data_IF_290146193816
#
_entry.id   IF_290146193816
#
_cell.length_a   1.000
_cell.length_b   1.000
_cell.length_c   1.000
_cell.angle_alpha   90.00
_cell.angle_beta   90.00
_cell.angle_gamma   90.00
#
_symmetry.space_group_name_H-M   'P 1'
#
loop_
_entity.id
_entity.type
_entity.pdbx_description
1 polymer ?
#
# COMPACT_ATOMS: atom_id res chain seq x y z
N UNK A 1 -23.53 40.95 -2.11
CA UNK A 1 -23.12 39.48 -1.44
C UNK A 1 -23.38 39.64 0.15
N UNK A 2 -24.33 39.40 0.81
CA UNK A 2 -24.95 39.28 1.95
C UNK A 2 -23.42 38.93 3.23
N UNK A 3 -23.04 39.63 4.43
CA UNK A 3 -21.72 38.91 4.93
C UNK A 3 -22.36 38.00 5.46
N UNK A 4 -23.17 37.23 5.83
CA UNK A 4 -23.85 35.77 5.70
C UNK A 4 -23.95 34.66 5.01
N UNK A 5 -23.51 35.27 3.99
CA UNK A 5 -23.23 34.05 2.80
C UNK A 5 -21.70 33.99 2.43
N UNK A 6 -21.03 35.08 3.00
CA UNK A 6 -19.54 34.68 2.92
C UNK A 6 -18.94 33.60 4.33
N UNK A 7 -19.68 34.49 5.23
CA UNK A 7 -19.26 33.41 6.58
C UNK A 7 -19.48 31.72 6.17
N UNK A 8 -21.02 31.99 5.54
CA UNK A 8 -21.33 30.16 5.86
C UNK A 8 -20.42 29.58 4.82
N UNK A 9 -20.14 30.43 3.57
CA UNK A 9 -18.44 29.43 2.43
C UNK A 9 -17.57 29.31 3.18
N UNK A 10 -17.09 30.33 3.74
CA UNK A 10 -16.05 29.74 5.00
C UNK A 10 -16.17 28.57 5.87
N UNK A 11 -17.07 28.22 6.27
CA UNK A 11 -17.35 27.22 7.08
C UNK A 11 -16.66 26.06 6.57
N UNK A 12 -17.71 25.74 5.23
CA UNK A 12 -17.49 24.76 4.75
C UNK A 12 -16.85 24.55 3.63
N UNK A 13 -15.11 25.27 3.38
CA UNK A 13 -14.21 24.87 3.21
C UNK A 13 -12.98 24.59 4.40
N UNK A 14 -13.65 24.85 5.68
CA UNK A 14 -12.43 24.42 7.00
C UNK A 14 -12.76 23.11 7.44
N UNK A 15 -14.13 22.53 6.77
CA UNK A 15 -14.58 20.90 7.37
C UNK A 15 -13.84 19.91 6.50
N UNK A 16 -13.62 19.78 5.67
CA UNK A 16 -13.09 19.01 4.71
C UNK A 16 -11.85 18.55 4.52
N UNK A 17 -10.94 18.88 5.18
CA UNK A 17 -9.76 17.92 5.66
C UNK A 17 -9.79 16.85 6.49
N UNK A 18 -9.86 15.21 6.48
CA UNK A 18 -9.57 13.92 7.10
C UNK A 18 -8.41 14.79 7.33
N UNK A 19 -8.06 14.78 8.85
CA UNK A 19 -7.25 14.64 9.97
C UNK A 19 -6.73 13.43 10.88
N UNK A 20 -7.67 12.46 10.41
CA UNK A 20 -7.69 11.28 11.25
C UNK A 20 -6.43 10.26 11.04
N UNK A 21 -5.83 9.97 11.37
CA UNK A 21 -4.69 8.91 10.86
C UNK A 21 -5.35 7.90 10.08
N UNK A 22 -4.93 7.45 8.95
CA UNK A 22 -5.50 6.05 8.06
C UNK A 22 -4.21 5.53 7.35
N UNK A 23 -4.35 4.08 7.28
CA UNK A 23 -3.78 3.76 5.90
C UNK A 23 -4.76 2.32 5.32
N UNK A 24 -4.79 3.13 4.00
CA UNK A 24 -5.49 2.36 2.99
C UNK A 24 -4.79 1.85 2.00
N UNK A 25 -5.30 0.49 1.42
CA UNK A 25 -4.41 0.04 0.40
C UNK A 25 -5.01 -0.89 -0.62
N UNK A 26 -4.37 -0.82 -1.83
CA UNK A 26 -4.87 -1.68 -3.21
C UNK A 26 -3.59 -2.43 -3.09
N UNK A 27 -4.64 -3.83 -3.30
CA UNK A 27 -3.54 -5.18 -3.69
C UNK A 27 -4.31 -5.50 -5.40
N UNK A 28 -3.24 -5.80 -6.31
CA UNK A 28 -3.33 -6.48 -7.41
C UNK A 28 -2.62 -7.70 -7.38
N UNK A 29 -2.69 -8.32 -7.98
CA UNK A 29 -1.83 -9.82 -8.26
C UNK A 29 -2.03 -10.56 -9.11
N UNK A 30 -1.11 -10.97 -10.11
CA UNK A 30 -1.10 -11.34 -11.26
C UNK A 30 -0.28 -13.13 -11.34
N UNK A 31 -0.70 -13.83 -11.45
CA UNK A 31 0.08 -15.03 -11.16
C UNK A 31 0.77 -15.65 -12.68
N UNK A 32 2.25 -15.56 -12.47
CA UNK A 32 3.31 -15.39 -13.43
C UNK A 32 4.08 -16.98 -13.60
N UNK A 33 3.84 -17.83 -12.80
CA UNK A 33 4.14 -19.13 -12.83
C UNK A 33 3.69 -19.68 -11.33
N UNK A 34 3.77 -21.79 -11.83
CA UNK A 34 4.02 -22.25 -10.32
C UNK A 34 4.93 -22.46 -10.10
N UNK A 35 6.38 -22.13 -10.65
CA UNK A 35 7.59 -22.27 -10.08
C UNK A 35 8.40 -20.64 -9.62
N UNK A 36 8.66 -21.19 -8.17
CA UNK A 36 8.97 -20.40 -7.37
C UNK A 36 10.67 -19.91 -7.55
N UNK A 37 11.04 -20.99 -7.95
CA UNK A 37 12.93 -21.04 -8.25
C UNK A 37 13.07 -19.57 -9.08
N UNK A 38 11.52 -19.23 -10.77
CA UNK A 38 11.90 -17.58 -11.27
C UNK A 38 11.94 -16.67 -10.70
N UNK A 39 11.44 -16.76 -9.61
CA UNK A 39 11.32 -14.85 -8.77
C UNK A 39 12.46 -14.48 -8.89
N UNK A 40 12.44 -12.88 -9.45
CA UNK A 40 12.61 -11.94 -9.63
C UNK A 40 13.00 -11.17 -7.99
N UNK A 41 14.04 -11.48 -8.06
CA UNK A 41 14.04 -10.10 -6.27
C UNK A 41 13.99 -8.74 -6.29
N UNK A 42 13.41 -7.84 -7.82
CA UNK A 42 13.15 -6.68 -8.01
C UNK A 42 12.26 -6.09 -6.81
N UNK A 43 12.49 -5.04 -6.80
CA UNK A 43 11.66 -4.20 -5.50
C UNK A 43 11.38 -2.83 -6.38
N UNK A 44 10.49 -2.73 -6.81
CA UNK A 44 10.34 -1.04 -7.59
C UNK A 44 9.17 -0.23 -6.58
N UNK A 45 9.67 1.27 -6.80
CA UNK A 45 8.44 1.86 -6.45
C UNK A 45 8.30 3.02 -7.30
N UNK A 46 6.87 2.99 -7.71
CA UNK A 46 5.98 3.65 -8.69
C UNK A 46 5.96 4.75 -8.15
N UNK A 47 5.92 5.99 -8.91
CA UNK A 47 4.67 7.44 -8.61
C UNK A 47 3.11 6.89 -9.04
N UNK A 48 2.57 7.12 -8.01
CA UNK A 48 1.14 7.11 -8.15
C UNK A 48 0.44 8.24 -7.46
N UNK A 49 -0.93 8.81 -8.00
CA UNK A 49 -1.79 10.11 -7.40
C UNK A 49 -2.44 9.70 -6.20
N UNK A 50 -2.66 8.21 -5.87
CA UNK A 50 -3.37 8.03 -4.68
C UNK A 50 -2.39 7.45 -3.36
N UNK A 51 -1.06 8.02 -3.57
CA UNK A 51 0.03 7.84 -2.59
C UNK A 51 1.28 6.72 -3.23
N UNK A 52 2.03 6.17 -2.72
CA UNK A 52 2.98 5.64 -3.09
C UNK A 52 2.16 3.75 -3.71
N UNK A 53 3.12 3.08 -5.51
CA UNK A 53 3.43 2.15 -5.30
C UNK A 53 4.18 1.21 -5.46
N UNK A 54 3.78 -0.14 -5.09
CA UNK A 54 5.07 -1.04 -5.24
C UNK A 54 4.91 -1.94 -6.07
N UNK A 55 5.57 -2.38 -6.58
CA UNK A 55 5.91 -3.57 -7.74
C UNK A 55 7.01 -4.52 -7.40
N UNK A 56 6.91 -5.71 -7.14
CA UNK A 56 7.53 -6.57 -6.71
C UNK A 56 6.97 -8.30 -7.18
N UNK A 57 8.09 -8.94 -6.77
CA UNK A 57 7.30 -10.62 -7.37
C UNK A 57 7.71 -10.97 -5.75
N UNK A 58 6.57 -12.23 -5.57
CA UNK A 58 6.45 -13.22 -4.34
C UNK A 58 5.73 -14.42 -4.45
N UNK A 59 6.49 -15.75 -3.63
CA UNK A 59 5.68 -16.54 -3.48
C UNK A 59 4.78 -17.04 -2.47
N UNK A 60 3.22 -16.94 -3.17
CA UNK A 60 2.35 -16.80 -2.21
C UNK A 60 1.90 -18.63 -2.56
N UNK A 61 0.50 -18.57 -1.67
CA UNK A 61 -0.41 -19.97 -1.87
C UNK A 61 -0.82 -19.88 -2.79
N UNK A 62 -1.14 -20.87 -3.98
CA UNK A 62 -1.64 -20.83 -4.78
C UNK A 62 -3.12 -20.61 -5.28
N UNK A 63 -3.96 -20.95 -3.80
CA UNK A 63 -5.29 -19.98 -3.74
C UNK A 63 -4.97 -18.93 -2.90
N UNK A 64 -4.13 -17.98 -2.17
CA UNK A 64 -3.82 -16.90 -1.87
C UNK A 64 -4.88 -15.81 -2.05
N UNK A 65 -5.63 -15.41 -1.13
CA UNK A 65 -6.31 -14.51 -1.23
C UNK A 65 -5.76 -13.03 -1.06
N UNK A 66 -5.95 -11.98 -1.67
CA UNK A 66 -5.57 -10.74 -1.52
C UNK A 66 -6.58 -9.94 -0.71
N UNK A 67 -7.40 -10.45 0.24
CA UNK A 67 -7.48 -9.90 1.55
C UNK A 67 -6.87 -10.42 2.39
N UNK A 68 -6.56 -11.77 2.74
CA UNK A 68 -5.58 -11.90 3.31
C UNK A 68 -4.43 -11.51 4.04
N UNK A 69 -3.80 -10.27 3.13
CA UNK A 69 -3.43 -9.14 3.12
C UNK A 69 -2.97 -8.63 4.39
N UNK A 70 -2.61 -8.96 5.36
CA UNK A 70 -2.49 -7.50 6.96
C UNK A 70 -1.72 -6.20 6.23
N UNK A 71 -2.05 -4.96 6.25
CA UNK A 71 -1.05 -3.89 6.16
C UNK A 71 -1.90 -3.14 7.14
N UNK A 72 -0.90 -2.47 8.08
CA UNK A 72 -0.86 -2.07 9.62
C UNK A 72 0.20 -0.79 9.46
N UNK A 73 0.09 0.08 10.52
CA UNK A 73 1.17 1.17 10.82
C UNK A 73 1.89 0.95 11.70
N UNK A 74 3.18 1.32 11.84
CA UNK A 74 3.79 1.02 13.68
C UNK A 74 4.80 1.88 12.95
N UNK A 75 4.72 3.34 14.11
CA UNK A 75 4.88 4.52 13.76
C UNK A 75 5.29 5.48 12.31
N UNK A 76 6.46 5.20 11.97
CA UNK A 76 6.99 6.20 10.37
C UNK A 76 7.20 4.63 9.78
N UNK A 77 6.60 3.19 10.14
CA UNK A 77 6.65 2.27 9.10
C UNK A 77 5.27 2.04 8.89
N UNK A 78 5.15 1.34 7.82
CA UNK A 78 3.88 0.31 7.16
C UNK A 78 4.50 -1.23 6.92
N UNK A 79 3.55 -2.02 7.53
CA UNK A 79 3.87 -3.20 7.81
C UNK A 79 2.87 -3.68 7.26
N UNK A 80 3.20 -4.85 5.94
CA UNK A 80 2.64 -5.20 5.26
C UNK A 80 2.86 -6.69 5.31
N UNK A 81 1.98 -7.54 5.66
CA UNK A 81 2.40 -8.99 5.87
C UNK A 81 1.09 -9.94 4.93
N UNK A 82 2.50 -10.83 3.77
CA UNK A 82 1.33 -11.54 2.79
C UNK A 82 1.67 -12.72 3.13
N UNK A 83 2.52 -13.23 3.60
CA UNK A 83 2.98 -14.87 3.79
C UNK A 83 1.96 -15.45 4.72
N UNK A 84 1.83 -16.69 4.19
CA UNK A 84 0.96 -17.72 5.11
C UNK A 84 1.56 -19.12 4.34
N UNK A 85 1.62 -19.93 5.50
CA UNK A 85 2.08 -20.80 5.24
C UNK A 85 1.12 -21.92 3.84
N UNK A 86 2.03 -22.61 3.88
CA UNK A 86 1.10 -23.02 2.04
C UNK A 86 2.03 -24.44 1.65
N UNK A 87 1.58 -25.24 1.40
CA UNK A 87 2.41 -27.00 1.12
C UNK A 87 2.51 -26.43 -0.96
N UNK A 88 1.41 -26.10 -1.20
CA UNK A 88 1.96 -25.64 -3.15
C UNK A 88 1.95 -24.16 -2.90
N UNK A 89 2.62 -23.50 -3.38
CA UNK A 89 3.42 -21.85 -3.85
C UNK A 89 3.11 -21.70 -5.05
N UNK A 90 2.81 -20.44 -5.55
CA UNK A 90 2.93 -20.13 -6.97
C UNK A 90 3.37 -18.70 -6.69
N UNK A 91 4.35 -18.19 -8.18
CA UNK A 91 5.29 -16.64 -8.06
C UNK A 91 4.06 -15.84 -8.51
N UNK A 92 3.68 -14.88 -7.85
CA UNK A 92 3.20 -13.89 -8.07
C UNK A 92 3.30 -12.57 -8.37
N UNK A 93 3.25 -11.64 -9.81
CA UNK A 93 3.49 -10.40 -9.26
C UNK A 93 2.45 -9.70 -8.61
N UNK A 94 2.85 -8.78 -7.74
CA UNK A 94 2.32 -7.89 -6.79
C UNK A 94 2.46 -6.35 -7.04
N UNK A 95 1.47 -5.86 -7.21
CA UNK A 95 0.88 -4.58 -7.30
C UNK A 95 0.80 -3.79 -6.22
N UNK A 96 0.90 -3.11 -4.93
CA UNK A 96 0.48 -2.78 -3.87
C UNK A 96 0.99 -1.66 -4.27
N UNK A 97 -0.68 -0.76 -3.63
CA UNK A 97 -0.84 0.62 -3.71
C UNK A 97 -1.04 1.16 -1.93
N UNK A 98 -0.27 1.93 -1.22
CA UNK A 98 -0.47 2.41 -0.33
C UNK A 98 -0.89 3.77 0.06
N UNK A 99 -1.72 3.93 0.64
CA UNK A 99 -2.52 5.73 0.86
C UNK A 99 -2.16 6.08 2.57
N UNK A 100 -1.62 6.32 2.70
CA UNK A 100 -1.50 6.79 4.25
C UNK A 100 -1.64 8.05 4.92
N UNK A 101 -2.37 8.47 5.98
CA UNK A 101 -1.99 9.64 7.04
C UNK A 101 -1.85 9.20 8.47
N UNK A 102 -0.80 10.05 8.61
CA UNK A 102 0.62 11.09 8.45
C UNK A 102 0.91 10.71 7.28
N UNK A 103 2.09 10.64 6.60
CA UNK A 103 3.12 9.99 5.97
C UNK A 103 3.92 9.29 6.32
N UNK A 104 4.47 8.18 5.58
CA UNK A 104 5.36 7.44 6.36
C UNK A 104 6.38 6.90 5.67
N UNK A 105 8.07 6.87 6.04
CA UNK A 105 9.11 6.80 5.76
C UNK A 105 9.72 5.42 4.92
N UNK A 106 9.01 4.61 5.57
CA UNK A 106 9.69 3.14 5.33
C UNK A 106 8.40 1.82 5.38
N UNK A 107 8.32 0.73 4.37
CA UNK A 107 7.70 -0.04 4.23
C UNK A 107 8.35 -1.33 4.32
N UNK A 108 7.84 -2.20 5.66
CA UNK A 108 8.27 -3.94 5.56
C UNK A 108 7.49 -4.26 5.23
N UNK A 109 7.87 -5.37 4.47
CA UNK A 109 6.27 -6.27 3.69
C UNK A 109 7.96 -7.88 3.88
N UNK A 110 6.61 -9.04 4.38
CA UNK A 110 7.05 -9.86 5.05
C UNK A 110 8.64 -9.72 5.81
N UNK A 111 8.78 -8.96 6.58
CA UNK A 111 10.31 -8.40 7.43
C UNK A 111 11.26 -7.95 6.59
N UNK A 112 11.09 -7.76 5.42
CA UNK A 112 11.97 -7.19 4.31
C UNK A 112 11.48 -5.43 4.19
N UNK A 113 12.77 -4.78 5.00
CA UNK A 113 12.57 -3.11 5.08
C UNK A 113 12.98 -2.53 3.70
N UNK A 114 12.28 -1.77 3.04
CA UNK A 114 12.11 -0.57 2.39
C UNK A 114 11.93 0.67 2.31
N UNK A 115 13.36 1.59 2.09
CA UNK A 115 12.81 3.15 2.42
C UNK A 115 12.06 3.78 1.25
N UNK A 116 10.97 4.22 1.83
CA UNK A 116 10.27 5.08 1.08
C UNK A 116 10.87 6.69 0.15
N UNK A 117 11.53 6.98 -0.85
CA UNK A 117 11.61 7.58 -1.18
C UNK A 117 10.47 8.68 -2.71
N UNK A 118 9.66 9.49 -2.07
CA UNK A 118 8.65 9.60 -3.12
C UNK A 118 9.71 10.17 -4.34
N UNK A 119 8.81 10.21 -5.53
CA UNK A 119 9.29 10.03 -6.72
C UNK A 119 8.27 11.84 -7.03
N UNK A 120 9.35 12.84 -6.95
CA UNK A 120 9.15 14.29 -7.22
C UNK A 120 9.23 14.12 -8.54
#
# INVERSE_FOLDING_TARGET
MNKATIFLLLFFVLAGCRNEPFVEHEIKMEKLSADCNKLNPYFRMVSNFGGERFEFERCLAIDYNKQDAKVSRQGDTVVVQLSTPASQKGLFKITLDIDSYPRYNFITIDGETFRVVPSY
#
